data_IF_730387368063
#
_entry.id   IF_730387368063
#
_cell.length_a   1.000
_cell.length_b   1.000
_cell.length_c   1.000
_cell.angle_alpha   90.00
_cell.angle_beta   90.00
_cell.angle_gamma   90.00
#
_symmetry.space_group_name_H-M   'P 1'
#
loop_
_entity.id
_entity.type
_entity.pdbx_description
1 polymer ?
#
# COMPACT_ATOMS: atom_id res chain seq x y z
N UNK A 1 6.36 18.34 10.53
CA UNK A 1 6.33 16.51 9.67
C UNK A 1 5.83 16.10 11.07
N UNK A 2 4.56 15.13 10.89
CA UNK A 2 3.63 14.49 11.18
C UNK A 2 4.92 13.39 11.86
N UNK A 3 4.32 13.03 13.17
CA UNK A 3 5.01 11.62 13.87
C UNK A 3 4.70 10.36 13.16
N UNK A 4 3.82 10.33 12.52
CA UNK A 4 3.17 9.23 11.77
C UNK A 4 4.22 8.79 10.45
N UNK A 5 4.30 10.34 9.38
CA UNK A 5 5.17 10.20 8.40
C UNK A 5 6.43 10.56 8.41
N UNK A 6 7.02 10.56 9.93
CA UNK A 6 8.33 9.83 9.97
C UNK A 6 8.56 9.33 10.26
N UNK A 7 7.51 8.27 10.98
CA UNK A 7 8.05 6.40 11.27
C UNK A 7 7.57 5.73 10.07
N UNK A 8 6.34 6.42 9.20
CA UNK A 8 6.03 5.46 8.39
C UNK A 8 7.35 5.69 6.98
N UNK A 9 7.89 7.07 6.78
CA UNK A 9 9.13 6.74 6.03
C UNK A 9 10.17 5.75 6.26
N UNK A 10 10.59 5.64 7.95
CA UNK A 10 11.03 4.77 8.35
C UNK A 10 11.53 3.72 8.09
N UNK A 11 10.08 3.30 8.37
CA UNK A 11 9.40 1.66 7.85
C UNK A 11 9.86 1.35 6.42
N UNK A 12 9.72 2.73 5.54
CA UNK A 12 9.92 2.41 4.24
C UNK A 12 11.84 2.17 3.74
N UNK A 13 12.32 2.76 4.04
CA UNK A 13 13.79 2.61 3.94
C UNK A 13 13.90 1.35 5.06
N UNK A 14 14.13 0.75 6.16
CA UNK A 14 14.02 -0.48 6.31
C UNK A 14 13.84 -1.37 5.56
N UNK A 15 12.91 -1.63 5.14
CA UNK A 15 12.05 -2.25 4.43
C UNK A 15 12.99 -2.80 2.65
N UNK A 16 12.89 -1.64 2.34
CA UNK A 16 14.58 -1.32 1.28
C UNK A 16 15.40 -2.02 1.54
N UNK A 17 16.01 -2.02 3.22
CA UNK A 17 17.02 -2.03 3.56
C UNK A 17 17.11 -3.98 3.69
N UNK A 18 16.22 -4.28 4.02
CA UNK A 18 15.83 -5.59 4.32
C UNK A 18 15.93 -6.42 3.02
N UNK A 19 15.43 -5.71 2.03
CA UNK A 19 14.78 -5.96 0.50
C UNK A 19 16.64 -6.52 0.05
N UNK A 20 17.25 -5.71 0.16
CA UNK A 20 18.23 -5.22 -0.42
C UNK A 20 19.18 -6.69 -0.13
N UNK A 21 19.30 -6.97 1.46
CA UNK A 21 20.10 -8.01 2.18
C UNK A 21 19.22 -9.41 1.58
N UNK A 22 17.85 -9.19 1.38
CA UNK A 22 17.34 -10.92 0.78
C UNK A 22 17.96 -11.21 -1.07
N UNK A 23 17.95 -10.12 -1.12
CA UNK A 23 18.95 -10.19 -3.16
C UNK A 23 19.98 -10.44 -2.97
N UNK A 24 21.26 -10.08 -1.56
CA UNK A 24 22.67 -10.30 -1.47
C UNK A 24 22.72 -11.90 -1.21
N UNK A 25 21.45 -12.66 -0.42
CA UNK A 25 21.16 -13.86 0.00
C UNK A 25 20.93 -14.95 -1.16
N UNK A 26 19.74 -14.65 -1.88
CA UNK A 26 19.97 -14.81 -3.34
C UNK A 26 20.92 -15.41 -3.94
N UNK A 27 22.09 -13.80 -4.16
CA UNK A 27 23.27 -14.39 -4.91
C UNK A 27 24.19 -15.22 -4.21
N UNK A 28 24.37 -15.50 -3.16
CA UNK A 28 24.99 -16.51 -2.37
C UNK A 28 24.45 -17.68 -2.12
N UNK A 29 23.20 -17.90 -1.69
CA UNK A 29 22.14 -19.04 -1.38
C UNK A 29 22.53 -20.33 -2.10
N UNK A 30 23.40 -21.33 -1.79
CA UNK A 30 23.79 -22.61 -1.78
C UNK A 30 22.47 -23.51 -2.55
N UNK A 31 21.38 -23.40 -1.99
CA UNK A 31 20.42 -24.31 -2.27
C UNK A 31 19.29 -23.65 -2.61
N UNK A 32 18.69 -24.45 -4.13
CA UNK A 32 17.79 -24.22 -4.65
C UNK A 32 16.47 -23.42 -4.39
N UNK A 33 16.16 -24.83 -3.69
CA UNK A 33 14.93 -24.35 -2.98
C UNK A 33 14.99 -23.37 -2.42
N UNK A 34 15.82 -22.66 -1.24
CA UNK A 34 16.28 -21.58 -0.60
C UNK A 34 16.26 -20.43 -1.73
N UNK A 35 16.63 -20.76 -2.51
CA UNK A 35 16.45 -19.83 -3.51
C UNK A 35 15.06 -18.95 -4.07
N UNK A 36 14.57 -20.30 -4.50
CA UNK A 36 13.40 -19.74 -4.80
C UNK A 36 12.39 -19.10 -3.47
N UNK A 37 12.81 -19.81 -2.93
CA UNK A 37 11.84 -19.01 -1.47
C UNK A 37 12.10 -17.45 -1.38
N UNK A 38 13.37 -17.21 -1.31
CA UNK A 38 13.97 -15.99 -1.49
C UNK A 38 13.26 -15.07 -2.48
N UNK A 39 13.35 -15.58 -3.88
CA UNK A 39 12.67 -14.57 -4.75
C UNK A 39 11.05 -14.37 -4.70
N UNK A 40 10.56 -15.40 -4.04
CA UNK A 40 9.11 -15.44 -3.62
C UNK A 40 8.91 -13.95 -2.91
N UNK A 41 9.59 -14.29 -1.61
CA UNK A 41 9.88 -13.25 -0.43
C UNK A 41 10.37 -12.01 -1.33
N UNK A 42 10.89 -11.20 -1.95
CA UNK A 42 11.18 -10.22 -2.88
C UNK A 42 10.01 -9.42 -3.48
N UNK A 43 9.44 -10.20 -3.51
CA UNK A 43 8.32 -9.85 -4.56
C UNK A 43 6.72 -9.50 -3.42
N UNK A 44 6.75 -10.18 -2.52
CA UNK A 44 5.86 -9.93 -1.18
C UNK A 44 6.90 -8.29 -0.24
N UNK A 45 8.03 -8.07 -0.37
CA UNK A 45 8.67 -7.11 0.16
C UNK A 45 8.84 -5.76 -0.76
N UNK A 46 8.62 -6.30 -1.90
CA UNK A 46 8.03 -4.90 -3.10
C UNK A 46 7.09 -4.57 -2.79
N UNK A 47 5.99 -5.21 -2.73
CA UNK A 47 4.85 -4.84 -2.62
C UNK A 47 4.36 -4.12 -0.79
N UNK A 48 4.69 -4.81 -0.21
CA UNK A 48 5.34 -4.05 1.29
C UNK A 48 5.71 -2.52 0.82
N UNK A 49 6.78 -2.34 0.66
CA UNK A 49 7.39 -0.80 0.74
C UNK A 49 6.37 0.16 -0.44
N UNK A 50 5.73 -1.21 -1.69
CA UNK A 50 4.71 -0.05 -2.24
C UNK A 50 3.60 0.56 -1.29
N UNK A 51 2.56 -0.76 -0.58
CA UNK A 51 1.87 -0.12 0.37
C UNK A 51 2.54 1.05 1.51
N UNK A 52 3.93 0.73 1.96
CA UNK A 52 3.96 2.09 2.84
C UNK A 52 4.23 3.52 2.17
N UNK A 53 4.88 3.34 1.03
CA UNK A 53 4.62 4.21 -0.19
C UNK A 53 3.57 5.52 0.33
N UNK A 54 2.53 4.32 -0.33
CA UNK A 54 1.13 5.43 -0.49
C UNK A 54 0.65 5.34 0.75
N UNK A 55 1.01 4.85 2.07
CA UNK A 55 0.81 5.41 3.45
C UNK A 55 1.42 6.89 3.52
N UNK A 56 2.31 6.62 3.24
CA UNK A 56 3.00 8.42 3.61
C UNK A 56 2.91 9.23 2.20
N UNK A 57 1.85 8.84 1.13
CA UNK A 57 1.42 9.84 0.40
C UNK A 57 0.31 10.03 0.67
N UNK A 58 -0.27 9.17 1.32
CA UNK A 58 -1.73 9.84 2.27
C UNK A 58 -1.72 10.43 3.41
N UNK A 59 -0.66 10.52 4.16
CA UNK A 59 -0.60 10.77 5.37
C UNK A 59 0.01 12.41 4.69
N UNK A 60 0.74 12.45 4.31
CA UNK A 60 1.34 13.76 3.61
C UNK A 60 -0.02 14.86 3.20
N UNK A 61 -1.22 14.08 2.48
CA UNK A 61 -1.92 14.85 1.66
C UNK A 61 -1.42 14.96 0.29
N UNK A 62 -0.28 14.34 -0.38
CA UNK A 62 -0.12 14.33 -1.41
C UNK A 62 -0.95 13.44 -2.13
N UNK A 63 -1.94 12.52 -1.23
CA UNK A 63 -2.55 12.19 -2.82
C UNK A 63 -4.12 12.84 -1.53
N UNK A 64 -4.81 13.51 -2.72
CA UNK A 64 -6.32 14.30 -2.50
C UNK A 64 -7.19 12.69 -2.62
N UNK A 65 -8.12 12.87 -1.44
CA UNK A 65 -9.45 11.76 -1.71
C UNK A 65 -10.23 12.18 -2.87
N UNK A 66 -10.27 13.05 -3.61
CA UNK A 66 -11.17 13.73 -4.51
C UNK A 66 -10.92 13.92 -5.66
N UNK A 67 -10.07 13.27 -6.19
CA UNK A 67 -9.66 13.41 -7.77
C UNK A 67 -8.28 12.08 -8.10
N UNK A 68 -9.21 10.72 -8.10
CA UNK A 68 -9.08 9.90 -9.46
C UNK A 68 -10.22 10.03 -9.99
N UNK A 69 -10.40 10.45 -11.27
CA UNK A 69 -11.26 9.99 -11.95
C UNK A 69 -11.37 8.74 -13.14
N UNK A 70 -12.45 8.62 -13.07
CA UNK A 70 -13.04 7.08 -13.43
C UNK A 70 -12.18 6.74 -14.82
N UNK A 71 -11.50 7.88 -15.65
CA UNK A 71 -10.91 7.57 -16.73
C UNK A 71 -9.35 7.35 -16.52
N UNK A 72 -8.52 7.96 -15.55
CA UNK A 72 -7.35 7.20 -15.13
C UNK A 72 -7.49 6.02 -14.71
N UNK A 73 -8.27 5.65 -13.80
CA UNK A 73 -8.29 4.15 -13.72
C UNK A 73 -8.52 3.02 -15.07
N UNK A 74 -9.14 4.17 -16.16
CA UNK A 74 -9.34 3.12 -17.21
C UNK A 74 -7.57 2.85 -18.47
N UNK A 75 -6.92 4.41 -18.14
CA UNK A 75 -5.78 3.90 -18.93
C UNK A 75 -4.64 3.38 -18.52
N UNK A 76 -4.57 3.54 -16.89
CA UNK A 76 -3.53 2.65 -16.33
C UNK A 76 -4.16 1.00 -16.28
N UNK A 77 -2.57 0.47 -17.64
CA UNK A 77 -2.90 -0.89 -17.77
C UNK A 77 -3.07 -1.77 -16.58
N UNK A 78 -3.90 -2.74 -16.52
CA UNK A 78 -4.12 -3.51 -15.39
C UNK A 78 -3.49 -3.87 -14.46
N UNK A 79 -3.06 -2.81 -13.73
CA UNK A 79 -1.73 -3.21 -12.08
C UNK A 79 -1.78 -2.11 -11.50
N UNK A 80 -2.78 -2.40 -10.35
CA UNK A 80 -2.96 -1.60 -9.46
C UNK A 80 -3.66 -1.76 -8.32
N UNK A 81 -4.72 -3.17 -8.03
CA UNK A 81 -5.17 -3.24 -7.50
C UNK A 81 -5.18 -3.19 -6.11
N UNK A 82 -5.26 -1.73 -5.15
CA UNK A 82 -4.84 -1.44 -3.69
C UNK A 82 -4.86 -3.09 -3.35
N UNK A 83 -3.65 -3.14 -2.59
CA UNK A 83 -3.78 -4.72 -2.07
C UNK A 83 -4.65 -4.34 -1.05
N UNK A 84 -5.06 -3.25 -0.15
CA UNK A 84 -5.65 -3.10 0.92
C UNK A 84 -7.46 -3.78 0.34
N UNK A 85 -8.00 -3.97 -0.81
CA UNK A 85 -8.96 -4.24 -1.09
C UNK A 85 -9.53 -5.91 -0.26
N UNK A 86 -8.24 -6.55 -0.12
CA UNK A 86 -8.55 -8.00 0.22
C UNK A 86 -8.62 -7.86 2.11
N UNK A 87 -7.69 -6.93 2.47
CA UNK A 87 -7.20 -7.03 4.00
C UNK A 87 -8.19 -5.84 4.45
N UNK A 88 -8.62 -4.85 4.26
CA UNK A 88 -9.77 -4.20 4.96
C UNK A 88 -11.26 -4.46 4.74
N UNK A 89 -11.66 -5.27 3.71
CA UNK A 89 -12.72 -5.97 4.01
C UNK A 89 -13.05 -7.19 4.75
N UNK A 90 -11.24 -7.99 5.19
CA UNK A 90 -11.47 -8.37 6.33
C UNK A 90 -11.68 -8.00 7.40
N UNK A 91 -11.35 -6.52 7.82
CA UNK A 91 -11.24 -5.97 8.61
C UNK A 91 -12.70 -4.95 9.18
N UNK A 92 -13.69 -5.54 8.06
CA UNK A 92 -14.83 -4.51 8.14
C UNK A 92 -15.00 -3.67 7.62
N UNK A 93 -14.01 -2.74 7.18
CA UNK A 93 -13.62 -1.82 6.82
C UNK A 93 -14.43 -1.20 5.31
N UNK A 94 -15.45 -1.21 4.95
CA UNK A 94 -15.99 -1.22 3.21
C UNK A 94 -15.37 0.26 3.00
N UNK A 95 -14.58 0.54 2.03
CA UNK A 95 -14.06 1.57 1.14
C UNK A 95 -15.63 2.22 0.72
N UNK A 96 -16.38 0.99 -0.23
CA UNK A 96 -17.36 1.75 -0.59
C UNK A 96 -18.45 2.74 0.30
N UNK A 97 -18.29 2.41 1.05
CA UNK A 97 -19.40 3.13 2.64
C UNK A 97 -18.72 4.75 3.18
N UNK A 98 -17.37 4.98 2.88
CA UNK A 98 -16.42 5.74 2.97
C UNK A 98 -16.80 7.00 2.56
N UNK A 99 -17.02 6.93 0.70
CA UNK A 99 -17.50 7.75 -0.63
C UNK A 99 -19.21 8.10 -0.29
N UNK A 100 -19.78 8.13 0.51
CA UNK A 100 -21.14 8.68 0.91
C UNK A 100 -21.36 9.98 1.61
N UNK A 101 -21.35 10.69 1.03
CA UNK A 101 -22.08 12.02 0.98
C UNK A 101 -22.89 12.05 2.09
N UNK A 102 -23.05 12.75 3.78
CA UNK A 102 -24.15 12.46 4.45
C UNK A 102 -25.06 13.28 4.10
N UNK A 103 -26.35 13.03 3.57
CA UNK A 103 -27.47 13.07 3.18
C UNK A 103 -28.47 12.84 4.24
N UNK A 104 -28.83 13.51 5.26
CA UNK A 104 -30.25 13.62 6.01
C UNK A 104 -30.12 13.59 7.52
N UNK A 105 -30.60 14.11 8.27
CA UNK A 105 -31.96 15.06 8.48
C UNK A 105 -31.85 15.66 10.03
N UNK A 106 -32.48 16.23 10.77
CA UNK A 106 -34.04 17.27 9.94
C UNK A 106 -33.64 18.42 10.86
N UNK A 107 -34.74 19.23 9.99
CA UNK A 107 -35.66 20.71 10.69
C UNK A 107 -36.56 20.17 11.83
N UNK A 108 -36.70 20.81 12.67
CA UNK A 108 -38.04 20.59 13.28
C UNK A 108 -38.58 21.97 13.83
N UNK A 109 -39.53 22.52 13.39
CA UNK A 109 -40.53 23.76 13.60
C UNK A 109 -39.98 25.35 13.73
#
# INVERSE_FOLDING_TARGET
MSTAIAALKEAVELEKTALEKVRTAIGSAKHDQTKSVLEKYVADKEQKIDTLTWMVMAESGEIQPEAMTEEEIAEAKPAGKCPFTGQLAEMGIDISKMGGKPEGMPGHD
#
